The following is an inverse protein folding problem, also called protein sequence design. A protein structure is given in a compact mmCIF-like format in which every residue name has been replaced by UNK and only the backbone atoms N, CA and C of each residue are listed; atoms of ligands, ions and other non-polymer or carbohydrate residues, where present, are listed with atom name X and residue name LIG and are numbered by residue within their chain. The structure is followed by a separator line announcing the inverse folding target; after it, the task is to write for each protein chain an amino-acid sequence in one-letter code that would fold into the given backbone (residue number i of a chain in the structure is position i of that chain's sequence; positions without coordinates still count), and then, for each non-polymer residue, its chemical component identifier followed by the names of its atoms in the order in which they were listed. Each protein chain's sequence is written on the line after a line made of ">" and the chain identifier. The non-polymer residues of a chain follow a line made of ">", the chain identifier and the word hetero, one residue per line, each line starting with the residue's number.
data_IF_430619793820
#
_entry.id   IF_430619793820
#
_cell.length_a   1.000
_cell.length_b   1.000
_cell.length_c   1.000
_cell.angle_alpha   90.00
_cell.angle_beta   90.00
_cell.angle_gamma   90.00
#
_symmetry.space_group_name_H-M   'P 1'
#
loop_
_entity.id
_entity.type
_entity.pdbx_description
1 polymer ?
#
# COMPACT_ATOMS: atom_id res chain seq x y z
N UNK A 1 -7.22 -1.28 -8.35
CA UNK A 1 -7.20 -2.38 -7.50
C UNK A 1 -6.85 -2.44 -5.86
N UNK A 2 -7.20 -1.92 -4.75
CA UNK A 2 -6.68 -1.76 -3.25
C UNK A 2 -6.48 -2.89 -2.95
N UNK A 3 -5.79 -3.29 -2.04
CA UNK A 3 -5.01 -4.21 -1.24
C UNK A 3 -6.51 -4.96 -0.45
N UNK A 4 -7.43 -3.77 0.09
CA UNK A 4 -8.80 -4.13 0.44
C UNK A 4 -9.54 -5.01 -0.65
N UNK A 5 -9.52 -4.95 -1.92
CA UNK A 5 -10.49 -5.28 -2.63
C UNK A 5 -9.99 -6.89 -3.12
N UNK A 6 -8.59 -6.97 -2.44
CA UNK A 6 -8.05 -8.51 -3.33
C UNK A 6 -8.16 -9.31 -1.90
N UNK A 7 -8.54 -8.90 -0.58
CA UNK A 7 -8.86 -9.59 0.73
C UNK A 7 -10.20 -10.39 0.44
N UNK A 8 -11.35 -10.26 -0.77
CA UNK A 8 -12.72 -10.86 -1.01
C UNK A 8 -12.61 -11.90 -1.92
N UNK A 9 -11.63 -11.83 -2.98
CA UNK A 9 -11.88 -13.22 -4.15
C UNK A 9 -10.15 -13.83 -4.33
N UNK A 10 -10.46 -15.04 -4.54
CA UNK A 10 -9.38 -16.35 -4.38
C UNK A 10 -8.83 -16.66 -5.71
N UNK A 11 -9.20 -16.48 -6.86
CA UNK A 11 -8.98 -16.88 -8.32
C UNK A 11 -8.59 -16.25 -9.01
N UNK A 12 -7.13 -16.41 -9.20
CA UNK A 12 -6.29 -16.47 -10.51
C UNK A 12 -4.82 -17.18 -9.88
N UNK A 13 -4.74 -18.23 -10.74
CA UNK A 13 -3.83 -19.93 -9.93
C UNK A 13 -2.07 -19.54 -10.43
N UNK A 14 -1.77 -18.66 -11.60
CA UNK A 14 -0.29 -19.02 -11.55
C UNK A 14 0.72 -17.75 -11.41
N UNK A 15 0.42 -16.64 -11.79
CA UNK A 15 1.27 -15.46 -11.32
C UNK A 15 0.62 -14.51 -10.04
N UNK A 16 -0.15 -15.66 -9.63
CA UNK A 16 -0.70 -14.72 -8.37
C UNK A 16 -0.14 -15.99 -7.12
N UNK A 17 0.65 -17.00 -7.24
CA UNK A 17 0.83 -17.47 -5.75
C UNK A 17 1.59 -16.75 -4.53
N UNK A 18 2.40 -15.67 -5.22
CA UNK A 18 3.28 -14.57 -4.53
C UNK A 18 2.08 -13.69 -3.73
N UNK A 19 1.46 -12.98 -4.53
CA UNK A 19 -0.09 -12.61 -4.03
C UNK A 19 -1.40 -13.39 -2.85
N UNK A 20 -1.50 -14.72 -3.42
CA UNK A 20 -1.82 -15.28 -2.92
C UNK A 20 -1.33 -15.61 -1.09
N UNK A 21 -0.12 -16.19 -1.32
CA UNK A 21 0.38 -15.94 -0.37
C UNK A 21 0.32 -14.79 0.69
N UNK A 22 0.87 -13.66 0.09
CA UNK A 22 0.74 -12.18 0.66
C UNK A 22 -0.79 -11.86 1.39
N UNK A 23 -1.09 -11.84 0.39
CA UNK A 23 -2.83 -11.64 0.64
C UNK A 23 -3.56 -12.64 2.07
N UNK A 24 -3.34 -14.18 1.80
CA UNK A 24 -3.88 -14.90 3.02
C UNK A 24 -3.25 -14.58 3.99
N UNK A 25 -1.85 -14.31 4.13
CA UNK A 25 -0.84 -13.69 5.59
C UNK A 25 -1.55 -12.57 6.03
N UNK A 26 -2.34 -11.47 5.51
CA UNK A 26 -2.61 -10.46 5.88
C UNK A 26 -3.92 -10.58 6.65
N UNK A 27 -4.78 -11.78 5.52
CA UNK A 27 -5.96 -11.89 6.51
C UNK A 27 -5.93 -12.75 7.47
N UNK A 28 -5.14 -13.29 7.50
CA UNK A 28 -4.78 -14.40 9.34
C UNK A 28 -4.64 -13.30 10.09
N UNK A 29 -3.46 -12.34 9.80
CA UNK A 29 -3.53 -11.55 10.55
C UNK A 29 -4.58 -10.25 11.14
N UNK A 30 -5.29 -9.85 10.09
CA UNK A 30 -6.32 -9.23 10.27
C UNK A 30 -7.32 -9.88 11.34
N UNK A 31 -7.75 -11.13 10.97
CA UNK A 31 -8.77 -11.88 11.24
C UNK A 31 -8.09 -12.45 12.90
N UNK A 32 -6.84 -12.68 13.18
CA UNK A 32 -6.52 -12.57 14.82
C UNK A 32 -6.24 -11.61 15.26
N UNK A 33 -6.99 -10.13 15.06
CA UNK A 33 -6.52 -8.83 15.66
C UNK A 33 -5.26 -8.60 15.56
N UNK A 34 -4.41 -9.08 15.14
CA UNK A 34 -2.69 -8.91 14.97
C UNK A 34 -2.45 -7.91 14.31
N UNK A 35 -3.37 -7.62 13.57
CA UNK A 35 -3.23 -6.22 12.12
C UNK A 35 -4.46 -5.44 12.16
N UNK A 36 -4.76 -4.21 12.45
CA UNK A 36 -5.46 -3.57 11.70
C UNK A 36 -5.50 -2.40 10.45
N UNK A 37 -6.03 -2.65 9.60
CA UNK A 37 -5.92 -1.98 8.38
C UNK A 37 -7.23 -0.88 8.41
N UNK A 38 -6.23 0.16 8.15
CA UNK A 38 -7.19 1.62 8.19
C UNK A 38 -6.75 2.12 6.33
N UNK A 39 -7.53 2.57 5.82
CA UNK A 39 -7.69 3.62 4.36
C UNK A 39 -7.00 4.74 4.65
N UNK A 40 -6.36 5.07 3.99
CA UNK A 40 -5.16 6.58 3.64
C UNK A 40 -5.06 6.56 2.54
N UNK A 41 -5.91 8.36 2.35
CA UNK A 41 -5.70 8.84 1.01
C UNK A 41 -4.48 8.66 0.19
N UNK A 42 -4.79 8.95 -1.04
CA UNK A 42 -3.68 8.69 -1.75
C UNK A 42 -2.69 9.94 -1.35
N UNK A 43 -3.58 11.13 -1.35
CA UNK A 43 -2.83 12.30 -0.54
C UNK A 43 -2.01 12.26 0.35
N UNK A 44 -2.23 11.24 1.20
CA UNK A 44 -1.70 10.99 3.09
C UNK A 44 -0.94 9.90 2.51
N UNK A 45 -1.04 9.08 1.93
CA UNK A 45 -0.14 7.71 1.73
C UNK A 45 1.47 8.14 1.29
N UNK A 46 1.82 8.47 2.15
CA UNK A 46 3.65 9.33 1.68
C UNK A 46 4.72 8.17 1.51
N UNK A 47 4.23 6.81 1.92
CA UNK A 47 5.16 5.21 1.45
C UNK A 47 5.35 5.44 0.19
N UNK A 48 4.15 6.06 -0.77
CA UNK A 48 4.16 6.23 -1.93
C UNK A 48 5.57 6.33 -2.70
N UNK A 49 6.32 7.80 -2.07
CA UNK A 49 7.47 7.51 -2.55
C UNK A 49 8.62 6.88 -3.09
N UNK A 50 8.43 5.81 -2.24
CA UNK A 50 9.21 4.91 -2.28
C UNK A 50 9.03 3.27 -2.93
N UNK A 51 7.73 3.66 -3.46
CA UNK A 51 7.19 1.81 -3.92
C UNK A 51 6.78 2.52 -5.19
N UNK A 52 6.15 3.62 -6.10
CA UNK A 52 5.50 4.15 -7.10
C UNK A 52 6.23 5.08 -7.54
N UNK A 53 5.87 4.97 -8.77
CA UNK A 53 6.45 6.71 -9.61
C UNK A 53 5.30 7.86 -9.48
N UNK A 54 5.58 8.56 -8.57
CA UNK A 54 4.46 9.81 -8.19
C UNK A 54 4.63 10.95 -9.60
N UNK A 55 3.23 11.54 -9.67
CA UNK A 55 3.91 13.25 -10.33
C UNK A 55 4.81 13.96 -9.59
N UNK A 56 5.66 14.89 -10.31
CA UNK A 56 5.98 15.97 -9.28
C UNK A 56 5.65 16.48 -8.46
N UNK A 57 4.30 16.86 -8.94
CA UNK A 57 3.89 17.96 -7.14
C UNK A 57 3.76 16.64 -6.26
N UNK A 58 3.14 15.76 -6.22
CA UNK A 58 2.72 14.63 -5.18
C UNK A 58 3.97 14.14 -4.62
N UNK A 59 4.68 13.87 -5.50
CA UNK A 59 6.36 13.54 -4.92
C UNK A 59 7.17 14.28 -4.05
N UNK A 60 6.79 15.79 -4.24
CA UNK A 60 7.27 17.14 -3.41
C UNK A 60 6.84 17.14 -2.09
N UNK A 61 5.11 16.92 -2.05
CA UNK A 61 4.33 17.62 -1.11
C UNK A 61 4.94 16.39 -0.02
N UNK A 62 4.64 14.99 -0.48
CA UNK A 62 5.41 13.83 0.34
C UNK A 62 6.98 13.99 0.83
N UNK A 63 7.54 14.54 0.10
CA UNK A 63 8.98 14.80 0.26
C UNK A 63 9.15 15.41 1.49
N UNK A 64 8.62 16.95 1.46
CA UNK A 64 8.12 17.83 2.27
C UNK A 64 7.41 17.09 3.80
N UNK A 65 6.30 16.59 3.31
CA UNK A 65 5.80 16.00 4.81
C UNK A 65 6.53 15.01 5.61
N UNK A 66 7.78 14.10 5.17
CA UNK A 66 8.21 13.48 5.36
C UNK A 66 9.80 14.23 6.10
N UNK A 67 9.65 15.17 6.00
CA UNK A 67 11.15 16.28 6.38
C UNK A 67 12.48 15.87 5.51
N UNK A 68 12.03 15.19 3.86
CA UNK A 68 12.97 14.95 3.46
C UNK A 68 13.67 16.23 2.02
N UNK A 69 14.30 16.66 2.72
CA UNK A 69 15.18 18.12 2.73
C UNK A 69 15.33 18.38 0.80
N UNK A 70 14.38 18.79 0.15
CA UNK A 70 14.36 19.21 -1.38
C UNK A 70 14.54 20.95 -1.08
N UNK A 71 15.60 21.74 -0.72
CA UNK A 71 15.85 23.14 -0.79
C UNK A 71 16.47 23.34 -2.18
N UNK A 72 15.44 23.92 -3.08
CA UNK A 72 16.19 24.60 -4.19
C UNK A 72 16.27 26.15 -3.54
#
# INVERSE_FOLDING_TARGET
>A
MSAIALTSNPVLHQRTKHIEVDIHFVRERVAKKHLQVQFVSSNEQYADIFTKGLSTPLFQTHCRNLSLGFTS
#
